data_IF_513405871704
#
_entry.id   IF_513405871704
#
_cell.length_a   1.000
_cell.length_b   1.000
_cell.length_c   1.000
_cell.angle_alpha   90.00
_cell.angle_beta   90.00
_cell.angle_gamma   90.00
#
_symmetry.space_group_name_H-M   'P 1'
#
loop_
_entity.id
_entity.type
_entity.pdbx_description
1 polymer ?
#
# COMPACT_ATOMS: atom_id res chain seq x y z
N UNK A 1 17.88 1.51 -3.44
CA UNK A 1 16.52 1.49 -2.50
C UNK A 1 15.37 1.02 -3.84
N UNK A 2 14.69 -0.28 -3.68
CA UNK A 2 13.76 -0.68 -3.97
C UNK A 2 12.83 0.20 -3.68
N UNK A 3 11.70 0.58 -4.51
CA UNK A 3 10.53 0.92 -4.11
C UNK A 3 9.54 0.94 -4.81
N UNK A 4 8.44 0.57 -4.65
CA UNK A 4 6.68 0.49 -4.79
C UNK A 4 5.56 1.51 -4.36
N UNK A 5 4.98 2.22 -5.01
CA UNK A 5 4.40 3.07 -5.15
C UNK A 5 2.33 2.08 -5.50
N UNK A 6 1.56 2.22 -4.44
CA UNK A 6 0.61 1.52 -4.21
C UNK A 6 -0.97 2.86 -4.03
N UNK A 7 -1.93 2.80 -4.75
CA UNK A 7 -2.34 3.61 -4.76
C UNK A 7 -4.02 2.82 -4.09
N UNK A 8 -4.56 3.35 -3.19
CA UNK A 8 -5.35 2.45 -2.33
C UNK A 8 -7.22 3.19 -1.93
N UNK A 9 -7.92 2.76 -1.53
CA UNK A 9 -9.25 3.59 -1.08
C UNK A 9 -8.57 4.25 0.23
N UNK A 10 -9.02 5.90 0.37
CA UNK A 10 -8.85 6.53 1.37
C UNK A 10 -9.57 5.74 2.41
N UNK A 11 -8.52 5.70 3.66
CA UNK A 11 -9.51 5.04 4.82
C UNK A 11 -8.67 5.61 6.22
N UNK A 12 -8.81 5.63 7.41
CA UNK A 12 -7.96 6.27 8.60
C UNK A 12 -7.22 5.02 9.36
N UNK A 13 -7.97 4.45 9.16
CA UNK A 13 -7.31 2.91 10.38
C UNK A 13 -6.59 1.93 9.40
N UNK A 14 -7.72 1.71 8.43
CA UNK A 14 -7.32 0.10 7.88
C UNK A 14 -6.91 -0.79 8.43
N UNK A 15 -7.74 -1.02 9.64
CA UNK A 15 -8.08 -2.24 10.48
C UNK A 15 -9.60 -3.02 10.38
N UNK A 16 -10.30 -2.95 9.22
CA UNK A 16 -11.52 -2.79 8.97
C UNK A 16 -12.56 -1.91 8.73
N UNK A 17 -13.62 -2.17 8.52
CA UNK A 17 -14.31 -1.29 7.55
C UNK A 17 -15.57 -0.69 8.92
N UNK A 18 -15.82 0.26 9.77
CA UNK A 18 -16.77 0.98 10.80
C UNK A 18 -17.23 1.65 10.67
N UNK A 19 -18.70 1.48 9.98
CA UNK A 19 -19.54 2.07 9.18
C UNK A 19 -19.86 3.39 10.20
N UNK A 20 -20.07 4.40 9.27
CA UNK A 20 -19.67 6.06 9.19
C UNK A 20 -18.62 6.59 9.87
N UNK A 21 -17.82 5.45 10.09
CA UNK A 21 -16.16 5.86 10.46
C UNK A 21 -15.46 5.80 9.69
N UNK A 22 -15.20 4.67 9.55
CA UNK A 22 -13.63 4.07 8.60
C UNK A 22 -14.26 3.42 7.60
N UNK A 23 -14.90 4.27 6.43
CA UNK A 23 -15.15 3.90 5.63
C UNK A 23 -14.37 4.13 4.34
N UNK A 24 -14.17 3.12 3.05
CA UNK A 24 -13.83 3.21 2.34
C UNK A 24 -13.71 4.46 1.07
N UNK A 25 -13.49 5.48 1.08
CA UNK A 25 -13.63 6.56 0.03
C UNK A 25 -12.47 5.94 -1.04
N UNK A 26 -13.44 7.28 -2.10
CA UNK A 26 -12.29 7.13 -3.31
C UNK A 26 -11.63 5.78 -4.25
N UNK A 27 -12.19 4.99 -3.55
CA UNK A 27 -11.80 3.11 -4.23
C UNK A 27 -12.07 3.02 -5.10
N UNK A 28 -11.89 1.83 -6.18
CA UNK A 28 -12.07 1.60 -7.45
C UNK A 28 -13.46 1.23 -7.40
N UNK A 29 -14.21 0.56 -8.38
CA UNK A 29 -15.48 0.47 -8.77
C UNK A 29 -16.49 -0.93 -7.72
N UNK A 30 -15.10 -1.45 -7.32
CA UNK A 30 -15.89 -2.33 -6.25
C UNK A 30 -16.14 -1.86 -5.27
N UNK A 31 -15.02 -0.82 -4.34
CA UNK A 31 -15.91 -0.22 -3.88
C UNK A 31 -16.79 0.71 -3.38
N UNK A 32 -17.30 0.85 -4.64
CA UNK A 32 -18.74 1.92 -4.81
C UNK A 32 -19.94 0.41 -4.41
N UNK A 33 -19.53 -0.36 -5.61
CA UNK A 33 -20.45 -1.47 -5.29
C UNK A 33 -21.10 -2.28 -4.10
N UNK A 34 -19.90 -2.49 -3.52
CA UNK A 34 -19.85 -3.37 -2.14
C UNK A 34 -20.10 -2.73 -1.54
N UNK A 35 -19.55 -1.50 -0.91
CA UNK A 35 -18.68 -1.04 0.39
C UNK A 35 -17.67 -1.49 1.27
N UNK A 36 -17.09 -2.33 0.08
CA UNK A 36 -15.83 -2.95 0.95
C UNK A 36 -14.96 -2.80 -0.12
N UNK A 37 -13.59 -2.84 0.49
CA UNK A 37 -11.98 -2.72 0.30
C UNK A 37 -11.32 -4.03 0.55
N UNK A 38 -10.49 -4.27 -0.33
CA UNK A 38 -9.55 -5.41 0.00
C UNK A 38 -8.10 -5.11 0.80
N UNK A 39 -8.33 -3.41 0.70
CA UNK A 39 -7.12 -3.08 1.54
C UNK A 39 -7.41 -2.74 2.71
N UNK A 40 -8.57 -2.84 3.41
CA UNK A 40 -9.31 -2.08 4.56
C UNK A 40 -8.80 -3.10 5.90
N UNK A 41 -7.82 -4.21 5.55
CA UNK A 41 -6.42 -4.90 6.52
C UNK A 41 -5.18 -4.36 6.70
N UNK A 42 -4.92 -3.31 5.83
CA UNK A 42 -3.59 -3.08 5.29
C UNK A 42 -2.33 -2.93 6.68
N UNK A 43 -3.06 -2.15 7.25
CA UNK A 43 -2.50 -1.61 8.65
C UNK A 43 -2.96 -2.12 9.93
N UNK A 44 -3.80 -3.70 9.85
CA UNK A 44 -4.20 -4.41 10.77
C UNK A 44 -3.24 -5.41 10.91
N UNK A 45 -2.54 -5.49 12.04
CA UNK A 45 -1.03 -6.37 12.61
C UNK A 45 -1.67 -7.62 12.41
N UNK A 46 -1.30 -8.73 12.16
CA UNK A 46 -1.44 -10.37 12.35
C UNK A 46 -0.61 -11.20 13.06
N UNK A 47 -0.43 -11.79 13.74
CA UNK A 47 0.07 -12.82 14.86
C UNK A 47 0.72 -14.00 13.48
N UNK A 48 1.70 -14.23 13.04
CA UNK A 48 2.11 -15.00 12.36
C UNK A 48 2.88 -16.35 12.87
N UNK A 49 3.05 -17.65 12.95
CA UNK A 49 3.96 -18.64 13.18
C UNK A 49 4.66 -19.39 12.28
N UNK A 50 5.67 -19.93 12.51
CA UNK A 50 6.67 -20.45 11.57
C UNK A 50 5.54 -21.58 10.73
N UNK A 51 4.39 -22.13 10.75
CA UNK A 51 3.25 -22.87 10.33
C UNK A 51 2.87 -22.30 9.36
N UNK A 52 2.73 -21.09 8.95
CA UNK A 52 2.11 -20.15 7.86
C UNK A 52 3.04 -19.35 6.97
N UNK A 53 4.48 -20.04 7.18
CA UNK A 53 5.61 -19.82 6.49
C UNK A 53 6.54 -18.99 6.08
N UNK A 54 6.36 -18.38 7.30
CA UNK A 54 7.07 -16.88 8.20
C UNK A 54 7.45 -17.17 9.11
N UNK A 55 8.28 -16.25 9.71
CA UNK A 55 9.17 -16.31 11.19
C UNK A 55 7.96 -15.92 11.85
N UNK A 56 7.46 -16.54 13.38
CA UNK A 56 7.12 -16.20 14.79
C UNK A 56 7.07 -14.92 14.96
N UNK A 57 5.89 -13.64 14.35
CA UNK A 57 6.23 -12.26 14.80
C UNK A 57 4.56 -11.66 14.26
N UNK A 58 4.51 -10.40 14.35
CA UNK A 58 3.45 -9.39 13.95
C UNK A 58 4.01 -9.15 12.82
N UNK A 59 2.75 -9.25 12.03
CA UNK A 59 3.00 -8.79 10.54
C UNK A 59 2.10 -7.54 10.01
N UNK A 60 2.34 -7.02 8.52
CA UNK A 60 0.82 -6.51 8.26
C UNK A 60 0.79 -6.92 6.77
N UNK A 61 -0.12 -7.68 6.17
CA UNK A 61 -0.33 -8.18 5.00
C UNK A 61 -1.35 -6.92 4.19
N UNK A 62 -0.38 -5.97 3.34
CA UNK A 62 -0.74 -5.24 2.55
C UNK A 62 -1.08 -5.80 1.38
N UNK A 63 -2.08 -4.92 0.62
CA UNK A 63 -3.27 -5.33 -0.53
C UNK A 63 -2.94 -4.14 -1.45
N UNK A 64 -2.64 -3.97 -2.57
CA UNK A 64 -3.23 -3.24 -3.96
C UNK A 64 -4.23 -3.91 -5.13
N UNK A 65 -4.86 -3.33 -5.14
CA UNK A 65 -5.92 -4.53 -6.09
C UNK A 65 -4.54 -4.02 -7.60
N UNK A 66 -4.74 -4.71 -8.35
CA UNK A 66 -4.08 -4.93 -9.80
C UNK A 66 -4.92 -4.78 -10.66
N UNK A 67 -4.50 -4.36 -11.94
CA UNK A 67 -5.22 -4.23 -13.21
C UNK A 67 -6.11 -5.87 -13.10
N UNK A 68 -7.43 -5.93 -13.14
CA UNK A 68 -8.14 -6.87 -14.41
C UNK A 68 -8.13 -6.90 -15.61
N UNK A 69 -8.38 -7.84 -16.22
CA UNK A 69 -8.33 -8.02 -17.89
C UNK A 69 -9.45 -8.77 -18.51
N UNK A 70 -10.20 -9.27 -17.73
CA UNK A 70 -11.25 -10.04 -17.54
C UNK A 70 -12.33 -10.28 -16.82
N UNK A 71 -12.28 -9.25 -15.80
CA UNK A 71 -12.72 -9.22 -14.07
C UNK A 71 -12.83 -10.27 -13.33
N UNK A 72 -12.41 -11.52 -13.78
CA UNK A 72 -12.06 -12.79 -13.15
C UNK A 72 -11.06 -12.88 -12.19
N UNK A 73 -9.92 -12.23 -13.08
CA UNK A 73 -8.59 -12.66 -12.96
C UNK A 73 -7.78 -11.37 -12.29
N UNK A 74 -7.25 -11.75 -11.33
CA UNK A 74 -6.28 -9.96 -10.86
C UNK A 74 -4.90 -10.76 -11.77
N UNK A 75 -4.59 -9.39 -12.13
CA UNK A 75 -3.43 -9.84 -13.02
C UNK A 75 -2.15 -9.98 -11.88
N UNK A 76 -0.93 -9.81 -12.57
CA UNK A 76 0.26 -10.28 -11.88
C UNK A 76 1.00 -9.03 -11.54
N UNK A 77 1.67 -8.55 -10.68
CA UNK A 77 2.61 -7.68 -10.17
C UNK A 77 3.52 -7.73 -10.89
N UNK A 78 4.22 -6.99 -11.82
CA UNK A 78 5.68 -7.20 -12.33
C UNK A 78 6.91 -6.74 -11.42
N UNK A 79 6.99 -7.29 -10.62
CA UNK A 79 8.02 -7.17 -9.44
C UNK A 79 9.29 -6.99 -10.59
N UNK A 80 9.76 -7.25 -11.49
CA UNK A 80 10.20 -6.98 -12.68
C UNK A 80 10.77 -5.46 -13.05
N UNK A 81 9.56 -4.61 -12.77
CA UNK A 81 9.68 -3.31 -13.06
C UNK A 81 10.26 -2.36 -11.79
N UNK A 82 10.43 -3.00 -10.47
CA UNK A 82 11.31 -2.39 -9.31
C UNK A 82 12.39 -2.12 -9.59
N UNK A 83 12.83 -0.77 -9.26
CA UNK A 83 14.07 -0.19 -9.83
C UNK A 83 15.24 -1.57 -8.90
N UNK A 84 16.34 -2.23 -9.59
CA UNK A 84 16.81 -3.29 -9.18
C UNK A 84 16.55 -4.46 -9.38
N UNK A 85 15.19 -4.35 -9.96
CA UNK A 85 14.25 -6.23 -10.01
C UNK A 85 14.79 -6.43 -11.06
N UNK A 86 15.28 -6.40 -12.10
CA UNK A 86 15.16 -6.47 -13.46
C UNK A 86 15.15 -8.06 -13.95
N UNK A 87 16.05 -8.91 -13.25
CA UNK A 87 16.68 -10.19 -12.88
C UNK A 87 15.21 -10.80 -12.73
N UNK A 88 14.29 -10.30 -12.04
CA UNK A 88 13.50 -11.15 -10.73
C UNK A 88 11.87 -11.73 -11.92
N UNK A 89 12.63 -11.57 -13.52
CA UNK A 89 10.86 -11.75 -14.53
C UNK A 89 10.25 -13.39 -13.93
N UNK A 90 11.50 -14.46 -13.84
CA UNK A 90 10.89 -15.60 -13.33
C UNK A 90 10.38 -15.54 -11.63
N UNK A 91 10.72 -15.02 -10.97
CA UNK A 91 10.57 -15.13 -9.85
C UNK A 91 9.13 -14.44 -8.82
N UNK A 92 8.96 -15.71 -8.06
CA UNK A 92 7.44 -15.07 -7.90
C UNK A 92 7.60 -13.53 -6.46
N UNK A 93 8.48 -13.55 -6.24
CA UNK A 93 8.67 -12.31 -5.22
C UNK A 93 9.63 -11.62 -5.17
N UNK A 94 9.88 -10.19 -4.43
CA UNK A 94 10.80 -9.00 -4.34
C UNK A 94 11.14 -8.39 -2.94
N UNK A 95 12.22 -8.94 -2.64
CA UNK A 95 12.43 -8.55 -1.14
C UNK A 95 12.83 -6.98 -0.79
N UNK A 96 13.20 -6.75 0.48
CA UNK A 96 13.79 -5.32 0.92
C UNK A 96 13.51 -4.26 -0.31
N UNK A 97 11.61 -4.26 -0.38
CA UNK A 97 11.14 -3.34 -0.77
C UNK A 97 10.56 -2.23 0.19
N UNK A 98 10.56 -0.92 -0.01
CA UNK A 98 9.69 -0.18 0.86
C UNK A 98 8.61 0.34 -0.40
N UNK A 99 7.10 0.05 0.08
CA UNK A 99 6.06 -0.28 -0.01
C UNK A 99 5.60 1.28 0.56
N UNK A 100 4.95 1.96 -0.74
CA UNK A 100 4.19 3.15 0.28
C UNK A 100 2.85 3.34 -0.37
N UNK A 101 1.56 3.24 0.57
CA UNK A 101 0.49 3.48 0.22
C UNK A 101 0.25 4.51 0.23
N UNK A 102 -0.33 5.13 -0.78
CA UNK A 102 -1.38 5.66 -0.90
C UNK A 102 -2.66 6.59 -1.27
N UNK A 103 -3.58 7.56 -0.98
CA UNK A 103 -4.71 7.57 -1.47
C UNK A 103 -5.34 8.63 -1.62
N UNK A 104 -6.34 8.86 -2.30
CA UNK A 104 -6.73 9.84 -2.89
C UNK A 104 -7.21 10.71 -1.68
N UNK A 105 -7.57 12.26 -1.43
CA UNK A 105 -7.40 12.84 -0.37
C UNK A 105 -8.96 12.98 -0.59
N UNK A 106 -9.83 12.77 0.98
CA UNK A 106 -11.45 12.80 0.47
C UNK A 106 -11.85 14.15 -0.03
N UNK A 107 -11.68 14.74 0.95
CA UNK A 107 -11.90 16.51 1.15
C UNK A 107 -11.46 17.27 0.01
N UNK A 108 -10.74 17.07 -0.96
CA UNK A 108 -10.23 18.30 -2.08
C UNK A 108 -11.18 18.23 -3.22
N UNK A 109 -10.93 19.47 -3.32
CA UNK A 109 -11.77 19.99 -4.62
C UNK A 109 -11.03 19.57 -5.72
N UNK A 110 -9.49 19.37 -5.52
CA UNK A 110 -8.61 18.84 -6.88
C UNK A 110 -8.31 17.62 -6.79
N UNK A 111 -8.11 16.96 -7.10
CA UNK A 111 -7.96 15.10 -6.94
C UNK A 111 -6.28 15.39 -6.53
N UNK A 112 -6.21 15.31 -5.41
CA UNK A 112 -4.23 15.01 -4.91
C UNK A 112 -4.41 13.88 -4.10
N UNK A 113 -3.47 13.20 -4.69
CA UNK A 113 -2.84 11.69 -3.82
C UNK A 113 -1.57 12.33 -2.76
N UNK A 114 -1.79 11.96 -1.93
CA UNK A 114 -1.10 11.71 -0.36
C UNK A 114 -0.66 10.42 0.23
N UNK A 115 0.69 10.16 1.03
CA UNK A 115 1.02 9.02 1.10
C UNK A 115 -0.03 8.78 2.31
N UNK A 116 -0.14 7.77 2.77
CA UNK A 116 -1.49 7.14 3.91
C UNK A 116 -0.54 6.36 5.15
N UNK A 117 0.64 5.38 4.56
CA UNK A 117 1.36 4.57 5.06
C UNK A 117 2.65 4.03 4.29
N UNK A 118 3.20 3.05 4.89
CA UNK A 118 4.28 2.31 4.30
C UNK A 118 4.73 1.00 4.97
N UNK A 119 5.48 0.41 4.27
CA UNK A 119 6.40 -1.09 4.79
C UNK A 119 7.39 -0.79 4.51
N UNK A 120 8.68 -0.63 5.28
CA UNK A 120 9.92 -1.03 4.99
C UNK A 120 10.03 -2.45 4.93
N UNK A 121 11.12 -2.55 4.29
CA UNK A 121 12.11 -4.11 4.40
C UNK A 121 10.76 -5.02 3.57
N UNK A 122 9.95 -4.89 3.13
CA UNK A 122 8.49 -5.42 2.49
C UNK A 122 9.25 -6.89 1.60
N UNK A 123 8.26 -7.88 1.71
CA UNK A 123 8.58 -8.52 0.73
C UNK A 123 7.37 -8.60 -0.29
N UNK A 124 7.20 -8.34 -1.56
CA UNK A 124 6.37 -8.01 -2.68
C UNK A 124 6.04 -9.23 -3.89
N UNK A 125 4.76 -9.53 -3.53
CA UNK A 125 4.89 -11.15 -4.35
C UNK A 125 4.28 -10.78 -5.67
N UNK A 126 4.30 -11.32 -6.84
CA UNK A 126 4.19 -11.29 -8.21
C UNK A 126 2.62 -11.42 -8.48
N UNK A 127 2.49 -12.72 -7.48
CA UNK A 127 0.81 -13.64 -7.94
C UNK A 127 -0.31 -12.72 -6.08
N UNK A 128 -0.98 -12.35 -6.29
CA UNK A 128 -1.60 -11.95 -4.81
C UNK A 128 -1.82 -13.25 -4.28
N UNK A 129 -1.05 -13.55 -3.00
CA UNK A 129 -1.37 -14.05 -1.93
C UNK A 129 -2.79 -13.77 -1.13
N UNK A 130 -3.06 -15.49 -0.52
CA UNK A 130 -4.01 -15.22 0.05
C UNK A 130 -3.80 -15.80 1.52
N UNK A 131 -4.19 -15.37 2.65
CA UNK A 131 -4.34 -16.29 3.97
C UNK A 131 -5.34 -15.81 5.22
N UNK A 132 -5.97 -17.30 5.55
CA UNK A 132 -6.55 -17.26 6.00
C UNK A 132 -7.02 -16.93 7.75
N UNK A 133 -7.49 -15.92 8.16
CA UNK A 133 -7.66 -15.67 9.32
C UNK A 133 -8.65 -16.39 10.36
N UNK A 134 -9.01 -16.61 11.52
CA UNK A 134 -10.39 -16.71 12.49
C UNK A 134 -10.69 -14.98 12.30
N UNK A 135 -12.35 -15.27 12.23
CA UNK A 135 -13.27 -14.51 12.43
C UNK A 135 -13.37 -13.60 13.82
N UNK A 136 -13.55 -12.40 14.39
CA UNK A 136 -13.92 -12.22 15.78
C UNK A 136 -15.14 -12.58 16.02
N UNK A 137 -16.53 -12.20 15.09
CA UNK A 137 -17.33 -13.01 15.59
C UNK A 137 -17.36 -14.73 15.07
N UNK A 138 -17.97 -15.72 15.98
CA UNK A 138 -17.93 -17.16 16.21
C UNK A 138 -17.84 -17.73 14.76
N UNK A 139 -16.60 -19.27 15.45
CA UNK A 139 -15.99 -20.28 14.29
C UNK A 139 -16.00 -20.03 13.03
N UNK A 140 -16.12 -18.64 12.43
CA UNK A 140 -15.72 -18.51 11.37
C UNK A 140 -14.47 -18.34 10.80
N UNK A 141 -14.13 -17.68 9.13
CA UNK A 141 -13.06 -17.96 8.99
C UNK A 141 -13.16 -16.53 8.14
N UNK A 142 -12.43 -15.56 7.80
CA UNK A 142 -12.07 -14.50 6.65
C UNK A 142 -10.59 -15.42 5.86
N UNK A 143 -10.56 -14.39 4.40
CA UNK A 143 -9.94 -14.85 3.30
C UNK A 143 -9.04 -13.56 3.30
N UNK A 144 -7.92 -13.21 3.47
CA UNK A 144 -7.29 -11.75 3.49
C UNK A 144 -6.22 -12.19 2.26
N UNK A 145 -6.54 -11.41 1.42
CA UNK A 145 -5.56 -11.25 -0.15
C UNK A 145 -4.72 -10.11 0.36
N UNK A 146 -3.38 -10.45 -0.67
CA UNK A 146 -1.81 -9.51 -0.03
C UNK A 146 -1.04 -9.74 -0.99
N UNK A 147 -0.19 -8.59 -1.52
CA UNK A 147 0.59 -8.78 -2.26
C UNK A 147 1.93 -8.01 -1.86
N UNK A 148 2.25 -7.30 -0.59
CA UNK A 148 3.16 -7.34 0.31
C UNK A 148 2.94 -7.38 1.68
N UNK A 149 3.80 -8.12 2.07
CA UNK A 149 4.23 -7.84 3.76
C UNK A 149 5.50 -7.79 4.25
N UNK A 150 5.26 -7.30 5.35
CA UNK A 150 6.75 -6.67 6.45
C UNK A 150 6.30 -7.07 7.48
N UNK A 151 7.61 -6.65 8.46
CA UNK A 151 6.88 -7.23 10.03
C UNK A 151 6.35 -5.78 10.50
N UNK A 152 5.54 -6.12 11.93
CA UNK A 152 4.81 -4.75 12.00
C UNK A 152 5.41 -3.68 12.57
N UNK A 153 6.41 -3.85 12.90
CA UNK A 153 7.70 -3.09 13.40
C UNK A 153 8.52 -2.26 12.60
N UNK A 154 9.02 -2.35 11.15
CA UNK A 154 8.83 -1.78 9.72
C UNK A 154 7.64 -0.85 8.88
N UNK A 155 6.34 -1.23 9.75
CA UNK A 155 5.28 -0.67 9.05
C UNK A 155 4.65 0.81 9.25
N UNK A 156 4.94 1.39 8.99
CA UNK A 156 3.52 3.01 9.89
C UNK A 156 2.51 3.59 8.59
N UNK A 157 1.49 3.44 9.81
CA UNK A 157 0.15 4.37 9.24
C UNK A 157 0.67 5.95 10.00
N UNK A 158 0.43 6.73 8.84
CA UNK A 158 0.56 8.27 9.31
C UNK A 158 -0.95 8.55 10.03
N UNK A 159 -1.07 9.61 11.15
CA UNK A 159 -2.00 9.82 11.25
C UNK A 159 -3.04 10.43 10.19
N UNK A 160 -4.06 10.43 10.49
CA UNK A 160 -5.26 11.63 9.64
C UNK A 160 -4.76 12.99 8.74
N UNK A 161 -4.71 13.73 10.22
CA UNK A 161 -4.55 14.82 10.59
C UNK A 161 -2.59 14.90 10.20
N UNK A 162 -1.77 14.16 9.74
CA UNK A 162 -0.19 14.53 9.28
C UNK A 162 -0.13 14.49 7.57
N UNK A 163 -0.93 13.48 7.06
CA UNK A 163 -1.34 13.19 5.98
C UNK A 163 -1.56 14.26 5.06
N UNK A 164 -2.40 15.36 4.97
CA UNK A 164 -2.37 16.28 4.33
C UNK A 164 -1.15 17.45 4.46
N UNK A 165 -0.14 16.71 4.73
CA UNK A 165 0.78 17.99 4.57
C UNK A 165 1.29 18.17 3.12
N UNK A 166 1.14 19.06 2.60
CA UNK A 166 1.25 18.72 0.95
C UNK A 166 3.03 18.61 0.55
N UNK A 167 4.00 19.80 0.73
CA UNK A 167 5.13 19.75 1.11
C UNK A 167 5.92 18.32 1.86
N UNK A 168 4.69 17.24 2.58
CA UNK A 168 5.43 16.38 2.78
C UNK A 168 5.46 15.12 2.27
N UNK A 169 3.61 14.82 1.88
CA UNK A 169 3.67 13.49 1.95
C UNK A 169 2.74 13.83 0.19
N UNK A 170 2.56 14.85 -0.47
CA UNK A 170 1.77 14.54 -1.76
C UNK A 170 2.77 13.97 -2.45
N UNK A 171 2.18 13.25 -3.51
CA UNK A 171 2.32 12.20 -4.41
C UNK A 171 1.74 12.29 -5.92
N UNK A 172 2.72 12.67 -6.61
CA UNK A 172 2.51 13.13 -7.98
C UNK A 172 1.42 12.19 -8.43
N UNK A 173 0.60 12.60 -9.53
CA UNK A 173 -0.10 12.17 -10.82
C UNK A 173 0.33 11.84 -11.96
N UNK A 174 0.68 11.56 -13.03
CA UNK A 174 0.97 12.16 -14.08
C UNK A 174 0.33 12.36 -15.41
N UNK A 175 0.12 14.07 -15.66
CA UNK A 175 -0.85 15.01 -16.29
C UNK A 175 -0.12 15.82 -17.16
N UNK A 176 -0.78 16.58 -18.18
CA UNK A 176 0.16 17.46 -19.24
C UNK A 176 0.49 18.75 -18.28
N UNK A 177 1.65 17.98 -18.51
CA UNK A 177 3.31 18.92 -17.96
C UNK A 177 3.81 18.67 -16.72
N UNK A 178 3.34 16.93 -15.91
CA UNK A 178 4.10 16.31 -15.09
C UNK A 178 4.62 14.71 -15.72
N UNK A 179 5.56 14.74 -15.68
CA UNK A 179 6.39 13.90 -16.39
C UNK A 179 6.58 12.26 -15.47
N UNK A 180 6.33 12.52 -14.53
CA UNK A 180 6.13 11.16 -13.33
C UNK A 180 4.79 11.10 -12.26
N UNK A 181 5.21 10.26 -11.46
CA UNK A 181 3.85 10.17 -10.92
C UNK A 181 2.50 9.08 -11.13
N UNK A 182 1.99 8.65 -10.05
CA UNK A 182 0.88 7.65 -10.77
C UNK A 182 -0.26 8.17 -12.51
N UNK A 183 0.09 6.96 -13.04
CA UNK A 183 -1.01 6.69 -14.20
C UNK A 183 -2.29 6.81 -13.80
N UNK A 184 -2.44 5.70 -14.83
CA UNK A 184 -4.12 5.08 -14.50
C UNK A 184 -4.24 4.00 -13.76
N UNK A 185 -3.11 3.19 -13.42
CA UNK A 185 -2.73 1.72 -12.62
C UNK A 185 -2.72 2.11 -11.38
N UNK A 186 -3.31 1.77 -10.51
CA UNK A 186 -3.10 1.53 -8.88
C UNK A 186 -1.74 1.10 -8.27
N UNK A 187 -0.56 0.86 -9.15
CA UNK A 187 0.51 1.03 -8.90
C UNK A 187 1.38 1.80 -9.60
N UNK A 188 2.45 1.75 -8.82
CA UNK A 188 3.48 3.10 -9.69
C UNK A 188 4.93 2.46 -9.19
N UNK A 189 5.53 2.33 -10.46
CA UNK A 189 7.21 1.43 -10.01
C UNK A 189 8.36 2.53 -9.91
N UNK A 190 8.05 3.77 -10.04
CA UNK A 190 8.93 4.62 -10.11
C UNK A 190 9.65 4.85 -11.33
N UNK A 191 9.70 4.36 -12.48
CA UNK A 191 10.99 3.95 -13.37
C UNK A 191 11.51 5.02 -14.12
N UNK A 192 12.61 5.07 -14.51
CA UNK A 192 13.12 6.00 -15.63
C UNK A 192 13.98 7.41 -14.38
N UNK A 193 14.62 7.05 -13.56
CA UNK A 193 15.01 7.53 -12.00
C UNK A 193 16.50 7.72 -12.49
N UNK A 194 17.25 7.54 -13.55
CA UNK A 194 18.41 8.22 -13.96
C UNK A 194 18.00 9.08 -15.29
N UNK A 195 17.07 9.00 -15.97
CA UNK A 195 16.63 10.36 -16.75
C UNK A 195 15.85 11.23 -16.31
N UNK A 196 15.27 11.15 -14.99
CA UNK A 196 14.26 12.57 -14.81
C UNK A 196 15.22 12.76 -13.64
N UNK A 197 15.49 13.98 -13.68
CA UNK A 197 16.06 14.92 -12.13
C UNK A 197 14.85 15.16 -11.28
N UNK A 198 13.89 15.65 -11.75
CA UNK A 198 12.82 15.52 -10.93
C UNK A 198 12.08 14.51 -10.28
N UNK A 199 11.53 13.44 -10.77
CA UNK A 199 11.12 11.90 -10.14
C UNK A 199 12.94 11.82 -9.55
N UNK A 200 13.97 11.91 -9.46
CA UNK A 200 15.02 11.64 -8.49
C UNK A 200 14.83 12.15 -7.19
N UNK A 201 14.73 13.55 -7.68
CA UNK A 201 14.36 14.72 -6.36
C UNK A 201 13.31 14.19 -5.65
N UNK A 202 12.35 13.94 -5.93
CA UNK A 202 11.18 13.68 -5.56
C UNK A 202 11.43 12.00 -4.85
N UNK A 203 11.72 11.33 -5.13
CA UNK A 203 12.01 9.92 -4.38
C UNK A 203 13.22 10.18 -3.44
N UNK A 204 14.34 10.92 -3.83
CA UNK A 204 14.98 11.49 -2.79
C UNK A 204 14.54 11.85 -1.54
N UNK A 205 13.45 12.97 -2.04
CA UNK A 205 12.90 13.49 -0.78
C UNK A 205 11.61 12.39 0.43
N UNK A 206 10.79 11.59 -0.60
CA UNK A 206 10.42 11.05 0.15
C UNK A 206 10.63 10.03 1.31
N UNK A 207 11.97 9.55 0.37
CA UNK A 207 12.60 8.10 0.91
C UNK A 207 13.18 9.33 2.49
N UNK A 208 13.38 10.32 2.38
CA UNK A 208 14.35 10.91 3.38
C UNK A 208 13.29 10.87 4.50
N UNK A 209 12.15 11.44 4.16
CA UNK A 209 11.00 11.63 5.17
C UNK A 209 10.36 10.57 5.32
N UNK A 210 10.16 9.59 5.06
CA UNK A 210 10.08 8.25 5.67
C UNK A 210 11.19 7.77 6.64
N UNK A 211 12.55 7.78 6.14
CA UNK A 211 13.50 7.51 6.98
C UNK A 211 13.52 8.31 8.44
N UNK A 212 13.22 9.61 8.59
CA UNK A 212 13.42 10.29 9.18
C UNK A 212 12.27 10.46 9.86
N UNK A 213 10.66 10.04 9.30
CA UNK A 213 10.01 9.67 10.48
C UNK A 213 10.19 9.31 11.50
N UNK A 214 9.97 9.95 12.62
CA UNK A 214 9.60 9.62 14.11
C UNK A 214 8.16 10.17 14.92
N UNK A 215 7.29 10.43 13.94
CA UNK A 215 6.04 10.85 14.38
C UNK A 215 5.24 9.77 15.05
N UNK A 216 3.82 9.96 15.16
CA UNK A 216 3.05 9.10 16.21
C UNK A 216 2.63 7.80 14.90
N UNK A 217 2.63 6.70 15.53
CA UNK A 217 2.38 5.49 14.35
C UNK A 217 1.29 5.24 15.11
N UNK A 218 -0.07 5.26 13.91
CA UNK A 218 -1.80 4.95 14.01
C UNK A 218 -1.89 3.14 13.74
N UNK A 219 -0.34 2.74 13.37
CA UNK A 219 -0.64 1.16 13.76
C UNK A 219 -0.65 0.65 14.62
N UNK A 220 -0.35 1.27 16.08
CA UNK A 220 -0.62 1.08 17.97
C UNK A 220 -1.85 1.51 18.02
N UNK A 221 -2.84 2.37 17.14
CA UNK A 221 -3.80 2.91 18.03
C UNK A 221 -5.19 2.39 17.35
N UNK A 222 -5.77 1.80 18.81
CA UNK A 222 -7.41 1.55 18.39
C UNK A 222 -8.03 2.49 17.48
N UNK A 223 -8.73 2.34 16.99
CA UNK A 223 -10.00 2.38 15.55
C UNK A 223 -11.32 2.82 16.91
N UNK A 224 -11.09 3.90 18.04
CA UNK A 224 -12.02 4.73 18.52
C UNK A 224 -12.98 5.44 18.24
#
# INVERSE_FOLDING_TARGET
MRILFCNIAWMNYYKGIIQGKDEPQNGGSYVKENLDAHEKYNFDAVSLANESGYPDGEYCLGFVETKSTNKETRNQLRIENIYGCGTLNKEDFAEDVLVIYCALYPDAVEKETYVVGWYKHATVYRNCEVMRFPSEDEEGYYDQAYNAIARKEDCVLLPRASRRKANIWKVPRKSKGVAYGFGQSNVWFAQGREENKLLDQFLNRIVKQIEEYSGKNWLDECAE
#
